data_IF_225562363423
#
_entry.id   IF_225562363423
#
_cell.length_a   1.000
_cell.length_b   1.000
_cell.length_c   1.000
_cell.angle_alpha   90.00
_cell.angle_beta   90.00
_cell.angle_gamma   90.00
#
_symmetry.space_group_name_H-M   'P 1'
#
loop_
_entity.id
_entity.type
_entity.pdbx_description
1 polymer ?
#
# COMPACT_ATOMS: atom_id res chain seq x y z
N UNK A 1 23.36 -9.28 8.63
CA UNK A 1 24.30 -8.92 9.56
C UNK A 1 23.52 -7.58 10.34
N UNK A 2 22.48 -6.75 9.66
CA UNK A 2 22.06 -5.67 10.33
C UNK A 2 21.11 -5.53 11.40
N UNK A 3 20.16 -7.31 11.50
CA UNK A 3 19.76 -7.76 13.12
C UNK A 3 20.42 -7.85 13.82
N UNK A 4 21.85 -8.94 13.91
CA UNK A 4 22.67 -9.31 14.80
C UNK A 4 23.37 -7.76 15.70
N UNK A 5 23.42 -7.37 14.40
CA UNK A 5 23.95 -5.81 15.35
C UNK A 5 23.19 -4.94 15.93
N UNK A 6 21.55 -5.07 15.57
CA UNK A 6 20.61 -4.49 16.84
C UNK A 6 20.00 -4.97 17.54
N UNK A 7 20.53 -5.89 17.82
CA UNK A 7 20.10 -7.50 18.77
C UNK A 7 21.93 -7.60 19.71
N UNK A 8 22.37 -6.99 19.48
CA UNK A 8 23.92 -7.21 20.30
C UNK A 8 24.71 -8.50 20.15
N UNK A 9 24.36 -9.39 19.61
CA UNK A 9 24.99 -10.37 19.03
C UNK A 9 26.11 -10.59 17.90
N UNK A 10 27.18 -11.50 17.78
CA UNK A 10 27.71 -11.74 17.06
C UNK A 10 27.23 -13.07 16.13
N UNK A 11 27.52 -13.43 15.12
CA UNK A 11 26.75 -14.52 14.18
C UNK A 11 28.12 -15.19 13.61
N UNK A 12 28.54 -16.27 14.28
CA UNK A 12 29.45 -17.38 14.42
C UNK A 12 28.83 -18.42 13.66
N UNK A 13 29.40 -18.87 12.09
CA UNK A 13 28.66 -19.72 11.43
C UNK A 13 29.17 -20.79 11.15
N UNK A 14 28.67 -22.52 12.00
CA UNK A 14 29.62 -23.49 11.39
C UNK A 14 30.78 -23.32 9.74
N UNK A 15 31.58 -24.24 10.01
CA UNK A 15 32.77 -24.43 8.82
C UNK A 15 31.48 -25.16 7.45
N UNK A 16 31.78 -24.45 6.84
CA UNK A 16 30.82 -25.17 5.55
C UNK A 16 31.74 -26.78 5.67
N UNK A 17 30.83 -27.89 4.86
CA UNK A 17 31.38 -29.05 5.16
C UNK A 17 32.10 -29.82 6.11
N UNK A 18 31.29 -28.91 7.31
CA UNK A 18 32.29 -29.89 8.56
C UNK A 18 31.11 -30.55 10.03
N UNK A 19 30.70 -31.68 9.24
CA UNK A 19 29.82 -32.32 9.99
C UNK A 19 30.40 -32.51 11.69
N UNK A 20 31.44 -32.38 11.72
CA UNK A 20 31.86 -32.77 13.38
C UNK A 20 31.59 -31.47 13.94
N UNK A 21 31.61 -30.09 13.37
CA UNK A 21 30.84 -29.21 14.11
C UNK A 21 29.61 -28.55 14.81
N UNK A 22 28.95 -29.71 14.29
CA UNK A 22 27.31 -29.89 14.93
C UNK A 22 26.75 -30.87 15.69
N UNK A 23 27.81 -31.54 16.18
CA UNK A 23 26.83 -32.91 17.13
C UNK A 23 26.07 -32.75 18.08
N UNK A 24 26.03 -31.40 18.93
CA UNK A 24 25.30 -31.38 20.16
C UNK A 24 24.41 -31.22 19.50
N UNK A 25 23.91 -30.28 18.44
CA UNK A 25 22.99 -29.75 17.61
C UNK A 25 21.84 -30.63 17.78
N UNK A 26 22.82 -31.66 16.67
CA UNK A 26 21.78 -32.96 16.27
C UNK A 26 21.32 -33.45 17.31
N UNK A 27 22.21 -34.11 18.51
CA UNK A 27 21.45 -34.37 19.73
C UNK A 27 19.97 -34.60 20.24
N UNK A 28 20.21 -32.27 20.68
CA UNK A 28 19.15 -31.81 20.79
C UNK A 28 17.72 -32.22 20.05
N UNK A 29 17.98 -32.20 19.02
CA UNK A 29 17.06 -31.87 18.02
C UNK A 29 16.35 -33.69 17.92
N UNK A 30 16.96 -34.51 17.71
CA UNK A 30 16.94 -36.09 18.17
C UNK A 30 16.03 -36.34 19.38
N UNK A 31 16.34 -35.54 20.44
CA UNK A 31 15.43 -35.95 21.84
C UNK A 31 14.14 -34.97 21.49
N UNK A 32 14.54 -33.98 21.21
CA UNK A 32 12.98 -33.22 20.57
C UNK A 32 11.90 -33.77 19.71
N UNK A 33 12.49 -34.26 18.77
CA UNK A 33 11.83 -35.34 17.98
C UNK A 33 11.02 -36.62 18.63
N UNK A 34 12.08 -37.86 19.13
CA UNK A 34 11.49 -38.65 20.02
C UNK A 34 10.66 -38.40 20.80
N UNK A 35 10.57 -37.39 21.93
CA UNK A 35 10.06 -37.17 23.41
C UNK A 35 8.89 -36.29 22.98
N UNK A 36 8.75 -35.26 22.63
CA UNK A 36 7.73 -34.56 21.84
C UNK A 36 7.11 -34.41 21.04
N UNK A 37 7.99 -35.05 19.81
CA UNK A 37 6.68 -35.11 18.64
C UNK A 37 6.15 -36.19 17.95
N UNK A 38 6.96 -37.51 18.81
CA UNK A 38 6.28 -38.71 17.88
C UNK A 38 5.34 -39.46 18.93
N UNK A 39 4.28 -39.62 17.94
CA UNK A 39 2.74 -39.97 18.04
C UNK A 39 2.19 -39.14 18.73
N UNK A 40 2.89 -37.95 18.64
CA UNK A 40 1.76 -36.67 18.93
C UNK A 40 0.76 -36.36 17.88
N UNK A 41 -0.49 -36.58 17.71
CA UNK A 41 -1.35 -35.03 16.78
C UNK A 41 -1.75 -33.87 17.02
N UNK A 42 -1.77 -32.87 16.69
CA UNK A 42 -1.86 -31.52 16.76
C UNK A 42 -2.85 -30.94 16.18
N UNK A 43 -4.32 -30.17 16.36
CA UNK A 43 -5.15 -29.79 16.02
C UNK A 43 -5.07 -28.75 14.98
N UNK A 44 -4.02 -27.56 15.81
CA UNK A 44 -3.51 -26.24 14.57
C UNK A 44 -2.43 -25.88 15.79
N UNK A 45 -1.95 -25.06 14.72
CA UNK A 45 -0.58 -24.46 15.38
C UNK A 45 -0.40 -23.92 16.58
N UNK A 46 -1.48 -23.46 17.59
CA UNK A 46 -1.80 -22.51 19.11
C UNK A 46 -1.73 -23.89 19.98
N UNK A 47 -2.84 -25.24 19.78
CA UNK A 47 -2.09 -25.88 20.58
C UNK A 47 -0.71 -26.32 20.45
N UNK A 48 -0.13 -26.96 19.38
CA UNK A 48 0.96 -26.75 19.24
C UNK A 48 2.38 -26.57 19.84
N UNK A 49 1.98 -24.73 19.98
CA UNK A 49 2.81 -24.20 20.90
C UNK A 49 2.66 -24.27 22.15
N UNK A 50 1.48 -24.20 22.59
CA UNK A 50 0.79 -24.66 23.99
C UNK A 50 1.55 -25.55 24.42
N UNK A 51 1.17 -26.52 24.16
CA UNK A 51 1.91 -27.99 24.49
C UNK A 51 2.94 -28.07 24.59
N UNK A 52 3.56 -27.20 23.74
CA UNK A 52 5.72 -27.64 23.63
C UNK A 52 6.00 -26.41 24.94
N UNK A 53 5.25 -25.24 25.00
CA UNK A 53 5.51 -24.43 26.20
C UNK A 53 5.77 -25.20 27.41
N UNK A 54 4.34 -26.12 27.52
CA UNK A 54 3.95 -27.26 28.96
C UNK A 54 5.16 -28.09 29.05
N UNK A 55 5.49 -28.64 27.65
CA UNK A 55 6.68 -29.73 27.66
C UNK A 55 7.80 -29.39 28.10
N UNK A 56 8.10 -27.78 27.64
CA UNK A 56 9.53 -27.53 28.03
C UNK A 56 9.59 -27.49 29.68
N UNK A 57 8.61 -26.87 30.10
CA UNK A 57 8.20 -26.50 31.51
C UNK A 57 8.58 -27.69 32.46
N UNK A 58 7.77 -29.10 32.24
CA UNK A 58 7.52 -29.79 33.35
C UNK A 58 8.37 -30.98 32.42
N UNK A 59 8.83 -31.45 31.39
CA UNK A 59 9.52 -32.69 30.66
C UNK A 59 10.86 -32.26 30.80
N UNK A 60 11.27 -31.51 29.56
CA UNK A 60 12.19 -31.05 29.17
C UNK A 60 13.00 -30.24 30.03
N UNK A 61 12.76 -29.13 30.72
CA UNK A 61 13.46 -28.25 31.83
C UNK A 61 13.57 -28.90 33.22
N UNK A 62 12.43 -29.90 33.80
CA UNK A 62 12.85 -30.63 35.12
C UNK A 62 13.63 -32.28 34.85
N UNK A 63 13.88 -32.48 33.96
CA UNK A 63 14.45 -33.94 33.67
C UNK A 63 16.68 -33.48 34.43
N UNK A 64 16.54 -34.68 34.57
CA UNK A 64 17.84 -34.42 35.04
C UNK A 64 19.05 -34.63 33.35
N UNK A 65 19.34 -33.91 33.14
CA UNK A 65 20.07 -33.64 32.28
C UNK A 65 21.54 -34.84 32.13
N UNK A 66 21.49 -35.53 31.15
CA UNK A 66 22.91 -36.82 30.89
C UNK A 66 24.31 -36.19 31.10
N UNK A 67 24.45 -35.16 30.48
CA UNK A 67 26.06 -34.08 30.97
C UNK A 67 26.30 -33.31 31.80
N UNK A 68 25.08 -32.61 32.08
CA UNK A 68 25.22 -31.72 33.52
C UNK A 68 24.77 -32.04 34.90
N UNK A 69 24.43 -33.16 34.68
CA UNK A 69 23.33 -34.00 35.83
C UNK A 69 22.83 -33.39 36.94
N UNK A 70 22.21 -31.95 36.16
CA UNK A 70 21.40 -31.00 36.76
C UNK A 70 19.77 -31.01 36.48
N UNK A 71 19.03 -30.36 36.49
CA UNK A 71 18.15 -29.95 35.66
C UNK A 71 17.76 -28.56 35.19
N UNK A 72 17.76 -28.12 33.73
CA UNK A 72 17.83 -27.49 32.80
C UNK A 72 17.25 -26.07 33.38
N UNK A 73 15.90 -26.31 33.71
CA UNK A 73 15.34 -25.03 33.98
C UNK A 73 15.79 -24.49 35.59
N UNK A 74 16.44 -25.82 36.48
CA UNK A 74 16.99 -24.89 37.80
C UNK A 74 18.39 -24.11 37.64
N UNK A 75 19.23 -24.97 36.82
CA UNK A 75 20.01 -23.68 35.95
C UNK A 75 19.73 -23.09 35.40
N UNK A 76 19.05 -22.70 34.80
CA UNK A 76 18.68 -21.99 33.91
C UNK A 76 17.98 -20.82 34.91
N UNK A 77 16.93 -20.64 35.98
CA UNK A 77 17.03 -20.05 36.95
C UNK A 77 17.65 -19.18 37.75
N UNK A 78 18.66 -20.00 37.94
CA UNK A 78 19.93 -19.70 39.32
C UNK A 78 21.49 -19.10 38.65
N UNK A 79 21.34 -19.82 37.30
CA UNK A 79 22.42 -19.55 36.62
C UNK A 79 22.51 -17.97 35.10
N UNK A 80 21.67 -18.54 34.66
CA UNK A 80 21.62 -17.90 33.76
C UNK A 80 20.48 -17.15 33.31
N UNK A 81 19.32 -17.09 34.06
CA UNK A 81 18.40 -16.12 34.19
C UNK A 81 18.97 -14.40 34.58
N UNK A 82 19.69 -14.20 35.42
CA UNK A 82 20.44 -13.43 36.20
C UNK A 82 21.09 -12.41 35.02
N UNK A 83 22.03 -13.35 34.11
CA UNK A 83 22.84 -12.83 32.82
C UNK A 83 22.34 -12.65 32.03
N UNK A 84 20.73 -12.92 31.43
CA UNK A 84 20.56 -12.17 30.47
C UNK A 84 19.85 -10.71 30.22
N UNK A 85 19.88 -10.19 29.32
CA UNK A 85 20.00 -8.40 29.17
C UNK A 85 18.66 -8.22 28.84
N UNK A 86 18.39 -7.40 28.64
CA UNK A 86 17.07 -6.86 28.71
C UNK A 86 16.95 -6.93 27.33
N UNK A 87 15.29 -7.20 26.63
CA UNK A 87 14.59 -7.98 25.30
C UNK A 87 14.95 -6.49 24.63
N UNK A 88 15.82 -6.26 23.24
CA UNK A 88 16.38 -5.52 22.19
C UNK A 88 14.89 -4.83 21.83
N UNK A 89 14.75 -3.61 21.86
CA UNK A 89 13.76 -3.19 20.96
C UNK A 89 13.33 -3.86 19.99
N UNK A 90 11.77 -3.60 19.23
CA UNK A 90 11.60 -4.74 18.22
C UNK A 90 12.38 -4.25 17.09
N UNK A 91 12.85 -4.57 16.41
CA UNK A 91 13.83 -4.91 14.80
C UNK A 91 12.71 -4.68 14.18
N UNK A 92 13.21 -2.76 13.41
CA UNK A 92 12.69 -2.61 12.31
C UNK A 92 12.56 -3.43 11.11
N UNK A 93 12.08 -4.08 10.34
CA UNK A 93 12.56 -5.41 9.29
C UNK A 93 12.19 -4.51 8.16
N UNK A 94 13.73 -3.83 7.87
CA UNK A 94 13.84 -3.65 6.15
C UNK A 94 13.54 -4.64 4.46
N UNK A 95 13.05 -3.80 3.90
CA UNK A 95 12.85 -4.54 2.72
C UNK A 95 14.41 -3.74 1.80
N UNK A 96 15.05 -4.84 1.28
CA UNK A 96 15.84 -5.09 0.45
C UNK A 96 15.20 -5.41 -0.89
N UNK A 97 15.84 -3.93 -1.95
CA UNK A 97 15.28 -4.67 -3.53
C UNK A 97 16.31 -3.75 -4.32
N UNK A 98 16.29 -4.52 -5.45
CA UNK A 98 16.61 -3.73 -6.70
C UNK A 98 16.03 -2.92 -7.05
N UNK A 99 15.71 -1.67 -7.61
CA UNK A 99 14.62 -0.83 -8.44
C UNK A 99 15.20 -0.03 -9.63
N UNK A 100 14.44 0.12 -10.67
CA UNK A 100 14.73 1.17 -11.76
C UNK A 100 14.82 2.15 -11.39
N UNK A 101 15.39 3.15 -11.83
CA UNK A 101 15.21 4.30 -11.78
C UNK A 101 14.60 4.71 -13.59
N UNK A 102 12.86 5.19 -13.46
CA UNK A 102 12.65 5.69 -14.41
C UNK A 102 12.44 6.82 -14.82
N UNK A 103 12.32 7.07 -16.74
CA UNK A 103 12.80 8.34 -17.11
C UNK A 103 11.64 9.51 -16.74
N UNK A 104 11.04 9.28 -15.38
CA UNK A 104 10.24 10.51 -14.93
C UNK A 104 10.92 10.87 -13.76
N UNK A 105 12.26 10.25 -13.47
CA UNK A 105 12.91 10.80 -12.97
C UNK A 105 12.50 9.86 -11.40
N UNK A 106 11.77 9.06 -11.28
CA UNK A 106 11.15 8.82 -10.10
C UNK A 106 11.79 6.78 -10.04
N UNK A 107 11.84 6.24 -8.90
CA UNK A 107 11.72 4.80 -8.80
C UNK A 107 10.41 4.99 -7.26
N UNK A 108 10.27 3.11 -8.02
CA UNK A 108 9.04 2.70 -6.99
C UNK A 108 9.58 1.44 -5.97
N UNK A 109 9.06 2.11 -5.30
CA UNK A 109 9.40 0.94 -3.67
C UNK A 109 8.15 1.17 -2.85
N UNK A 110 7.58 -0.18 -2.72
CA UNK A 110 6.45 -1.02 -2.10
C UNK A 110 4.99 -0.01 -2.53
N UNK A 111 5.24 0.30 -3.76
CA UNK A 111 4.14 0.82 -4.57
C UNK A 111 3.73 2.54 -4.44
N UNK A 112 4.60 3.15 -3.47
CA UNK A 112 5.63 4.70 -3.25
C UNK A 112 6.80 5.21 -4.80
N UNK A 113 6.09 6.22 -4.61
CA UNK A 113 6.99 6.92 -5.81
C UNK A 113 8.32 7.41 -5.06
N UNK A 114 9.64 7.52 -5.79
CA UNK A 114 10.44 8.52 -4.89
C UNK A 114 11.62 8.66 -5.72
N UNK A 115 11.70 10.27 -5.97
CA UNK A 115 12.60 11.18 -6.86
C UNK A 115 14.04 10.74 -6.22
N UNK A 116 15.07 10.71 -7.78
CA UNK A 116 16.00 9.96 -7.74
C UNK A 116 16.78 11.53 -8.62
N UNK A 117 18.05 11.65 -8.61
CA UNK A 117 19.10 12.60 -9.14
C UNK A 117 18.65 11.99 -10.64
N UNK A 118 18.52 12.81 -11.99
CA UNK A 118 18.63 12.40 -12.96
C UNK A 118 19.74 11.94 -13.77
N UNK A 119 20.96 12.03 -13.06
CA UNK A 119 22.16 10.91 -13.93
C UNK A 119 21.81 9.77 -13.65
N UNK A 120 21.09 8.99 -12.64
CA UNK A 120 20.51 7.65 -12.51
C UNK A 120 19.64 7.21 -13.53
N UNK A 121 19.12 7.55 -14.45
CA UNK A 121 17.45 7.44 -14.89
C UNK A 121 18.06 6.33 -15.59
N UNK A 122 17.61 5.35 -15.80
CA UNK A 122 17.65 4.33 -16.55
C UNK A 122 18.28 2.97 -15.91
N UNK A 123 19.51 3.62 -14.43
CA UNK A 123 19.98 2.55 -13.68
C UNK A 123 19.13 1.82 -12.70
N UNK A 124 19.79 0.70 -12.20
CA UNK A 124 19.18 -0.03 -11.08
C UNK A 124 19.90 0.34 -9.73
N UNK A 125 19.16 0.70 -9.07
CA UNK A 125 19.49 0.94 -7.59
C UNK A 125 19.42 0.16 -6.67
N UNK A 126 20.30 -0.58 -5.52
CA UNK A 126 19.70 -1.13 -4.52
C UNK A 126 18.91 0.00 -3.41
N UNK A 127 17.57 -0.72 -2.79
CA UNK A 127 17.20 0.10 -2.13
C UNK A 127 16.81 -0.78 -0.92
N UNK A 128 17.24 -0.26 0.30
CA UNK A 128 16.85 -0.04 1.75
C UNK A 128 15.83 0.19 2.06
N UNK A 129 14.42 -0.07 2.36
CA UNK A 129 13.48 0.56 3.26
C UNK A 129 13.08 0.27 4.06
N UNK A 130 12.57 0.84 5.61
CA UNK A 130 12.53 0.34 6.17
C UNK A 130 11.35 1.76 6.65
N UNK A 131 10.75 1.32 8.07
CA UNK A 131 9.14 1.92 8.60
C UNK A 131 9.13 3.73 8.41
N UNK A 132 10.13 4.23 8.31
CA UNK A 132 10.58 5.70 8.22
C UNK A 132 11.55 6.24 7.29
N UNK A 133 12.07 5.50 6.87
CA UNK A 133 13.40 6.17 5.38
C UNK A 133 13.12 4.77 4.42
N UNK A 134 13.44 5.16 3.28
CA UNK A 134 14.07 4.78 2.04
C UNK A 134 15.47 5.05 1.71
N UNK A 135 16.14 4.47 1.87
CA UNK A 135 17.85 4.62 1.26
C UNK A 135 17.76 4.03 0.28
N UNK A 136 18.26 4.47 -0.94
CA UNK A 136 19.02 4.03 -2.32
C UNK A 136 20.26 3.98 -2.54
N UNK A 137 21.37 3.28 -3.04
CA UNK A 137 22.56 2.84 -2.96
C UNK A 137 22.83 2.81 -4.42
N UNK A 138 23.94 2.91 -4.83
CA UNK A 138 25.05 2.28 -6.49
C UNK A 138 26.12 2.15 -5.44
N UNK A 139 26.11 0.70 -6.23
CA UNK A 139 27.56 -0.02 -5.70
C UNK A 139 27.71 0.30 -4.15
N UNK A 140 27.09 0.04 -3.34
CA UNK A 140 27.18 0.56 -1.84
C UNK A 140 27.34 2.01 -1.60
N UNK A 141 27.78 2.95 -2.44
CA UNK A 141 27.11 4.27 -2.20
C UNK A 141 25.99 4.83 -1.75
N UNK A 142 25.30 5.19 -0.81
CA UNK A 142 24.33 6.25 -0.72
C UNK A 142 23.94 7.06 -1.73
N UNK A 143 23.30 7.26 -2.39
CA UNK A 143 22.37 8.14 -3.37
C UNK A 143 21.45 9.21 -3.21
N UNK A 144 20.38 8.74 -2.29
CA UNK A 144 19.41 9.40 -2.10
C UNK A 144 18.41 9.13 -0.89
N UNK A 145 18.33 9.68 0.30
CA UNK A 145 17.26 9.02 1.02
C UNK A 145 15.91 10.17 0.82
N UNK A 146 14.97 9.08 1.34
CA UNK A 146 13.49 9.96 1.41
C UNK A 146 12.39 9.15 2.85
N UNK A 147 12.03 10.07 3.20
CA UNK A 147 10.78 9.70 4.22
C UNK A 147 9.99 8.53 3.44
N UNK A 148 9.45 7.55 4.05
CA UNK A 148 8.79 6.45 4.15
C UNK A 148 7.49 7.45 3.63
N UNK A 149 6.42 6.54 2.26
CA UNK A 149 5.94 6.75 1.99
C UNK A 149 4.75 5.43 2.03
N UNK A 150 3.47 5.96 2.23
CA UNK A 150 1.99 4.57 1.95
C UNK A 150 2.37 4.59 0.58
N UNK A 151 1.71 2.95 0.25
CA UNK A 151 1.28 3.09 -0.99
C UNK A 151 0.47 3.98 -2.05
N UNK A 152 1.07 4.49 -2.92
CA UNK A 152 0.32 5.17 -3.79
C UNK A 152 1.02 6.86 -3.29
N UNK A 153 1.86 6.88 -1.89
CA UNK A 153 2.18 8.20 -1.91
C UNK A 153 3.27 8.49 -2.56
N UNK A 154 4.09 9.53 -2.47
CA UNK A 154 4.87 10.31 -3.20
C UNK A 154 6.04 11.22 -2.48
N UNK A 155 7.17 11.00 -2.52
CA UNK A 155 8.30 12.03 -1.95
C UNK A 155 8.62 12.67 -3.32
N UNK A 156 9.29 14.11 -3.56
CA UNK A 156 9.94 14.29 -4.99
C UNK A 156 10.45 15.63 -3.77
N UNK A 157 11.66 15.67 -4.58
CA UNK A 157 12.58 16.65 -4.48
C UNK A 157 12.67 17.08 -5.61
N UNK A 158 12.39 19.01 -5.12
CA UNK A 158 12.75 19.60 -6.49
C UNK A 158 13.90 19.74 -7.38
N UNK A 159 15.01 19.24 -6.46
CA UNK A 159 16.15 19.75 -6.75
C UNK A 159 16.71 18.26 -7.69
N UNK A 160 16.25 17.19 -7.42
CA UNK A 160 16.28 15.88 -8.34
C UNK A 160 15.91 16.13 -9.81
N UNK A 161 14.51 17.15 -9.85
CA UNK A 161 14.03 17.70 -11.45
C UNK A 161 14.92 18.80 -12.16
N UNK A 162 14.48 18.43 -13.53
CA UNK A 162 15.45 19.25 -14.43
C UNK A 162 14.76 20.63 -14.24
N UNK A 163 15.06 22.06 -14.16
CA UNK A 163 14.46 23.02 -13.84
C UNK A 163 14.04 23.97 -14.85
N UNK A 164 14.83 23.42 -15.90
CA UNK A 164 13.92 23.42 -17.15
C UNK A 164 13.74 22.07 -18.23
N UNK A 165 12.68 22.45 -19.05
CA UNK A 165 12.23 21.53 -20.19
C UNK A 165 14.21 21.32 -20.87
N UNK A 166 14.21 20.21 -20.49
CA UNK A 166 15.29 19.24 -20.99
C UNK A 166 15.25 18.72 -22.82
N UNK A 167 15.62 19.35 -23.89
CA UNK A 167 15.12 19.12 -24.75
C UNK A 167 15.05 17.38 -25.04
N UNK A 168 16.04 16.68 -24.20
CA UNK A 168 15.79 14.78 -24.13
C UNK A 168 14.51 14.84 -23.44
N UNK A 169 14.36 15.13 -22.45
CA UNK A 169 12.89 14.87 -22.13
C UNK A 169 11.33 15.23 -23.30
N UNK A 170 11.86 16.35 -23.80
CA UNK A 170 10.59 16.46 -24.51
C UNK A 170 10.30 15.84 -25.73
N UNK A 171 11.59 14.87 -26.47
CA UNK A 171 11.43 14.05 -27.78
C UNK A 171 11.03 12.82 -26.86
N UNK A 172 11.20 12.49 -26.10
CA UNK A 172 10.66 11.12 -25.14
C UNK A 172 8.80 11.31 -25.00
N UNK A 173 8.28 12.70 -25.09
CA UNK A 173 7.03 13.37 -24.82
C UNK A 173 6.23 12.86 -26.02
N UNK A 174 6.87 13.42 -26.67
CA UNK A 174 6.22 13.92 -28.01
C UNK A 174 6.12 12.56 -28.72
N UNK A 175 7.37 11.36 -28.80
CA UNK A 175 6.73 10.23 -28.76
C UNK A 175 6.10 9.49 -28.35
N UNK A 176 5.99 9.78 -26.99
CA UNK A 176 4.96 9.05 -25.89
C UNK A 176 3.42 9.53 -26.31
N UNK A 177 3.08 10.92 -26.93
CA UNK A 177 2.30 11.40 -27.70
C UNK A 177 1.63 10.91 -28.68
N UNK A 178 2.96 11.15 -29.53
CA UNK A 178 2.78 10.12 -30.96
C UNK A 178 2.25 8.81 -31.00
N UNK A 179 2.77 7.97 -30.07
CA UNK A 179 2.36 6.40 -29.92
C UNK A 179 0.94 6.47 -29.09
N UNK A 180 0.44 7.78 -28.11
CA UNK A 180 -0.77 7.02 -28.05
C UNK A 180 -1.95 7.79 -29.52
N UNK A 181 -1.46 8.88 -30.42
CA UNK A 181 -2.18 9.28 -30.88
C UNK A 181 -2.56 7.92 -32.48
N UNK A 182 -1.27 7.46 -32.24
CA UNK A 182 -1.89 6.10 -33.05
C UNK A 182 -2.71 5.16 -32.81
N UNK A 183 -3.31 5.01 -31.79
CA UNK A 183 -4.19 4.32 -31.16
C UNK A 183 -5.70 4.88 -31.09
N UNK A 184 -5.53 6.38 -31.71
CA UNK A 184 -6.73 7.21 -31.62
C UNK A 184 -6.65 8.96 -31.53
N UNK A 185 -7.49 9.60 -32.12
CA UNK A 185 -6.96 10.99 -32.19
C UNK A 185 -7.37 11.52 -30.77
N UNK A 186 -8.56 11.07 -30.55
CA UNK A 186 -9.02 11.40 -28.90
C UNK A 186 -7.60 11.37 -27.67
N UNK A 187 -7.23 9.72 -27.97
CA UNK A 187 -6.71 9.00 -27.01
C UNK A 187 -5.08 10.34 -27.36
N UNK A 188 -4.99 10.74 -28.36
CA UNK A 188 -4.00 11.68 -28.70
C UNK A 188 -3.96 12.76 -27.94
N UNK A 189 -5.27 13.36 -28.14
CA UNK A 189 -5.47 14.34 -27.44
C UNK A 189 -5.42 14.34 -25.81
N UNK A 190 -5.85 13.50 -25.40
CA UNK A 190 -6.00 13.04 -24.42
C UNK A 190 -4.52 13.26 -23.19
N UNK A 191 -3.71 12.57 -24.16
CA UNK A 191 -2.11 12.33 -23.52
C UNK A 191 -1.77 13.74 -23.86
N UNK A 192 -1.83 14.45 -24.59
CA UNK A 192 -1.09 16.08 -24.65
C UNK A 192 -1.89 16.67 -23.00
N UNK A 193 -3.19 16.76 -23.46
CA UNK A 193 -3.74 17.42 -21.90
C UNK A 193 -3.32 17.32 -20.68
N UNK A 194 -3.15 15.35 -20.65
CA UNK A 194 -2.57 14.78 -19.39
C UNK A 194 -0.80 15.59 -18.99
N UNK A 195 -0.20 15.80 -19.89
CA UNK A 195 1.02 16.24 -19.93
C UNK A 195 1.41 17.92 -19.80
N UNK A 196 0.41 18.33 -20.09
CA UNK A 196 -0.28 20.14 -20.01
C UNK A 196 0.25 20.82 -18.71
N UNK A 197 1.41 20.38 -18.15
CA UNK A 197 1.56 20.28 -16.57
C UNK A 197 3.03 21.22 -16.87
N UNK A 198 3.39 22.61 -16.14
CA UNK A 198 5.34 22.43 -15.70
C UNK A 198 5.79 21.64 -15.80
N UNK A 199 5.87 20.73 -15.61
CA UNK A 199 6.40 19.51 -15.50
C UNK A 199 5.90 18.08 -15.89
N UNK A 200 6.29 18.00 -17.24
CA UNK A 200 5.38 16.87 -17.97
C UNK A 200 5.59 15.49 -17.67
N UNK A 201 7.21 15.37 -16.95
CA UNK A 201 7.37 14.33 -16.55
C UNK A 201 6.97 13.30 -15.63
N UNK A 202 6.47 14.19 -15.02
CA UNK A 202 5.87 13.86 -13.63
C UNK A 202 4.77 12.82 -14.08
N UNK A 203 3.92 13.50 -15.06
CA UNK A 203 2.81 12.76 -15.07
C UNK A 203 2.84 11.69 -16.25
N UNK A 204 4.20 11.47 -17.18
CA UNK A 204 4.47 10.21 -17.92
C UNK A 204 3.37 9.21 -17.43
N UNK A 205 3.78 8.44 -15.88
CA UNK A 205 2.90 7.49 -15.91
C UNK A 205 1.56 7.59 -15.32
N UNK A 206 0.91 8.60 -16.13
CA UNK A 206 -0.71 8.63 -16.34
C UNK A 206 -0.37 7.94 -17.92
N UNK A 207 -0.10 8.60 -18.36
CA UNK A 207 -0.07 8.40 -19.86
C UNK A 207 0.79 6.89 -20.39
N UNK A 208 1.45 6.11 -19.06
CA UNK A 208 1.34 5.04 -19.34
C UNK A 208 0.24 3.81 -18.86
N UNK A 209 -0.02 4.53 -18.15
CA UNK A 209 -1.39 4.08 -17.95
C UNK A 209 -2.48 3.56 -18.77
N UNK A 210 -2.75 5.09 -19.50
CA UNK A 210 -3.64 5.15 -20.40
C UNK A 210 -3.04 4.25 -21.59
N UNK A 211 -2.35 3.98 -22.42
CA UNK A 211 -1.43 3.13 -23.03
C UNK A 211 -1.65 1.64 -22.58
N UNK A 212 -1.49 1.14 -21.23
CA UNK A 212 -1.85 0.17 -20.14
C UNK A 212 -3.60 -0.36 -20.58
N UNK A 213 -4.44 0.71 -20.49
CA UNK A 213 -5.91 0.56 -20.43
C UNK A 213 -5.94 0.16 -22.18
N UNK A 214 -5.44 0.69 -23.18
CA UNK A 214 -5.26 0.67 -24.43
C UNK A 214 -4.85 -0.76 -24.85
N UNK A 215 -3.89 -1.35 -23.88
CA UNK A 215 -3.53 -2.92 -24.37
C UNK A 215 -4.87 -3.74 -23.60
N UNK A 216 -5.20 -3.22 -22.62
CA UNK A 216 -6.34 -4.55 -22.15
C UNK A 216 -8.15 -4.42 -22.64
N UNK A 217 -8.18 -3.17 -22.90
CA UNK A 217 -9.70 -3.19 -23.81
C UNK A 217 -9.52 -2.69 -25.16
N UNK A 218 -8.60 -2.62 -25.50
CA UNK A 218 -8.47 -2.42 -27.49
C UNK A 218 -8.18 -0.66 -27.45
N UNK A 219 -7.91 -0.15 -28.68
CA UNK A 219 -7.92 1.30 -29.06
C UNK A 219 -9.35 2.07 -29.05
N UNK A 220 -10.12 1.00 -29.75
CA UNK A 220 -12.19 1.30 -29.87
C UNK A 220 -12.23 1.82 -28.66
N UNK A 221 -12.85 1.00 -27.53
CA UNK A 221 -13.38 1.77 -26.60
C UNK A 221 -12.88 2.70 -25.68
N UNK A 222 -11.31 2.82 -25.27
CA UNK A 222 -10.74 3.54 -25.13
C UNK A 222 -10.54 5.03 -26.07
N UNK A 223 -10.85 4.86 -26.91
CA UNK A 223 -11.07 6.24 -27.84
C UNK A 223 -12.31 7.08 -27.59
N UNK A 224 -13.11 5.98 -27.66
CA UNK A 224 -14.56 6.86 -27.15
C UNK A 224 -14.74 7.13 -26.31
N UNK A 225 -13.99 6.61 -24.60
CA UNK A 225 -14.31 6.82 -23.52
C UNK A 225 -12.73 8.07 -23.22
N UNK A 226 -12.33 8.64 -24.03
CA UNK A 226 -11.13 9.78 -23.86
C UNK A 226 -12.36 10.57 -24.78
N UNK A 227 -12.96 10.25 -25.63
CA UNK A 227 -13.30 11.63 -26.56
C UNK A 227 -14.42 12.37 -25.92
N UNK A 228 -15.24 11.05 -24.80
CA UNK A 228 -16.50 11.38 -24.14
C UNK A 228 -15.85 11.86 -22.87
N UNK A 229 -14.90 12.13 -22.35
CA UNK A 229 -14.07 12.48 -20.91
C UNK A 229 -13.66 13.61 -21.93
N UNK A 230 -13.54 14.45 -23.15
CA UNK A 230 -12.65 15.40 -23.59
C UNK A 230 -13.81 16.67 -23.86
N UNK A 231 -14.68 16.13 -24.64
CA UNK A 231 -16.03 17.01 -24.64
C UNK A 231 -16.63 17.57 -23.20
N UNK A 232 -16.14 16.91 -22.11
CA UNK A 232 -16.99 16.97 -20.31
C UNK A 232 -15.47 17.73 -20.06
N UNK A 233 -14.28 17.83 -20.58
CA UNK A 233 -13.27 18.54 -20.06
C UNK A 233 -12.59 17.71 -18.69
N UNK A 234 -13.32 16.20 -18.85
CA UNK A 234 -12.46 16.01 -17.98
C UNK A 234 -11.15 14.80 -17.57
N UNK A 235 -10.05 15.06 -17.65
CA UNK A 235 -8.45 14.79 -17.63
C UNK A 235 -7.90 13.79 -16.22
N UNK A 236 -8.22 13.05 -16.45
CA UNK A 236 -7.91 11.74 -15.39
C UNK A 236 -8.45 10.14 -15.45
N UNK A 237 -7.24 9.61 -15.61
CA UNK A 237 -6.65 8.40 -16.23
C UNK A 237 -7.90 7.25 -15.25
N UNK A 238 -7.79 7.75 -14.22
CA UNK A 238 -8.86 6.86 -13.52
C UNK A 238 -10.38 6.87 -13.88
N UNK A 239 -10.95 8.05 -14.40
CA UNK A 239 -12.01 8.23 -14.77
C UNK A 239 -12.23 7.24 -15.92
N UNK A 240 -11.36 7.06 -17.26
CA UNK A 240 -11.49 6.84 -18.16
C UNK A 240 -11.52 5.29 -17.52
N UNK A 241 -10.42 4.79 -16.74
CA UNK A 241 -10.46 2.95 -16.33
C UNK A 241 -11.54 3.17 -15.75
N UNK A 242 -12.42 3.49 -14.80
CA UNK A 242 -13.40 3.60 -14.38
C UNK A 242 -14.84 3.54 -15.45
N UNK A 243 -15.29 3.99 -16.22
CA UNK A 243 -15.70 4.22 -17.91
C UNK A 243 -15.47 3.12 -18.18
N UNK A 244 -14.75 2.07 -19.16
CA UNK A 244 -14.04 0.77 -19.38
C UNK A 244 -14.92 -0.19 -18.62
N UNK A 245 -14.30 0.22 -17.00
CA UNK A 245 -14.72 -1.05 -16.43
C UNK A 245 -16.36 -1.37 -16.06
N UNK A 246 -16.87 -0.75 -16.14
CA UNK A 246 -18.62 0.03 -16.47
C UNK A 246 -19.31 -0.31 -17.91
N UNK A 247 -18.67 -0.37 -18.58
CA UNK A 247 -19.03 -0.15 -20.02
C UNK A 247 -19.63 1.37 -20.64
N UNK A 248 -19.51 2.35 -19.81
CA UNK A 248 -20.37 3.59 -20.33
C UNK A 248 -19.39 4.63 -21.29
N UNK A 249 -18.26 4.37 -21.92
CA UNK A 249 -17.83 4.92 -22.68
C UNK A 249 -18.64 5.57 -24.03
N UNK A 250 -19.65 4.96 -24.27
CA UNK A 250 -20.69 5.60 -25.16
C UNK A 250 -21.91 5.89 -24.60
N UNK A 251 -22.05 6.01 -23.30
CA UNK A 251 -22.97 6.52 -22.49
C UNK A 251 -23.20 7.93 -22.61
N UNK A 252 -23.78 8.88 -23.45
CA UNK A 252 -24.24 10.31 -23.10
C UNK A 252 -24.53 10.41 -21.94
N UNK A 253 -24.38 10.80 -20.81
CA UNK A 253 -24.46 11.31 -19.76
C UNK A 253 -25.82 12.41 -19.69
N UNK A 254 -27.31 11.76 -19.58
CA UNK A 254 -28.31 12.70 -19.66
C UNK A 254 -27.49 13.77 -18.85
N UNK A 255 -27.79 14.92 -18.61
CA UNK A 255 -27.52 16.23 -18.26
C UNK A 255 -28.89 16.27 -17.81
N UNK A 256 -29.17 16.94 -16.39
CA UNK A 256 -30.01 16.51 -15.29
C UNK A 256 -31.12 17.19 -16.40
N UNK A 257 -32.08 17.00 -16.82
CA UNK A 257 -32.79 17.72 -17.54
C UNK A 257 -33.55 18.88 -16.57
N UNK A 258 -33.80 20.02 -16.35
CA UNK A 258 -33.63 21.19 -15.90
C UNK A 258 -35.29 20.90 -15.50
N UNK A 259 -35.36 19.99 -14.79
CA UNK A 259 -36.69 19.47 -14.27
C UNK A 259 -37.21 21.08 -13.37
N UNK A 260 -38.28 20.93 -14.21
CA UNK A 260 -39.86 22.19 -13.04
C UNK A 260 -38.91 21.99 -11.63
N UNK A 261 -38.25 22.62 -11.14
CA UNK A 261 -37.37 23.14 -9.87
C UNK A 261 -38.52 23.58 -9.33
N UNK A 262 -39.55 22.59 -8.47
CA UNK A 262 -40.43 23.08 -7.26
C UNK A 262 -39.38 23.87 -6.25
N UNK A 263 -40.28 24.79 -6.23
CA UNK A 263 -39.30 25.80 -5.55
C UNK A 263 -38.43 25.20 -4.14
N UNK A 264 -37.20 25.00 -4.15
CA UNK A 264 -36.25 24.63 -2.92
C UNK A 264 -36.57 25.65 -1.52
N UNK A 265 -36.26 25.43 -0.71
CA UNK A 265 -36.71 25.97 0.06
C UNK A 265 -35.47 27.47 0.09
N UNK A 266 -35.06 27.23 -0.34
CA UNK A 266 -33.90 28.63 -0.77
C UNK A 266 -34.12 29.53 -1.95
N UNK A 267 -35.25 29.05 -2.63
CA UNK A 267 -35.42 29.66 -3.81
C UNK A 267 -36.70 30.89 -3.28
N UNK A 268 -35.66 31.92 -3.51
CA UNK A 268 -36.51 33.13 -3.30
C UNK A 268 -37.37 33.98 -4.31
N UNK A 269 -38.49 34.28 -4.04
CA UNK A 269 -39.53 34.84 -5.06
C UNK A 269 -38.54 35.90 -6.13
N UNK A 270 -38.35 36.04 -7.12
CA UNK A 270 -38.02 36.81 -7.88
C UNK A 270 -38.16 38.44 -7.38
N UNK A 271 -39.78 38.64 -7.20
CA UNK A 271 -40.29 39.87 -6.49
C UNK A 271 -39.47 40.34 -5.19
N UNK A 272 -38.85 39.79 -4.60
CA UNK A 272 -38.01 40.26 -3.46
C UNK A 272 -36.79 40.96 -3.70
N UNK A 273 -36.29 40.62 -5.65
CA UNK A 273 -35.53 41.17 -6.36
C UNK A 273 -35.82 42.47 -7.02
N UNK A 274 -37.47 42.63 -7.02
CA UNK A 274 -38.14 43.91 -7.78
C UNK A 274 -37.71 45.02 -6.82
N UNK A 275 -36.95 45.99 -7.15
CA UNK A 275 -36.70 47.38 -6.08
C UNK A 275 -37.40 48.20 -6.55
N UNK A 276 -38.61 48.15 -5.73
CA UNK A 276 -40.36 49.33 -6.14
C UNK A 276 -39.40 50.68 -6.31
N UNK A 277 -39.57 51.28 -7.48
CA UNK A 277 -38.69 52.76 -7.39
C UNK A 277 -39.97 53.26 -6.04
N UNK A 278 -39.19 53.65 -4.69
CA UNK A 278 -39.91 54.47 -4.15
C UNK A 278 -40.52 55.83 -4.77
N UNK A 279 -41.69 55.52 -4.38
CA UNK A 279 -42.32 57.07 -4.29
C UNK A 279 -42.44 57.51 -2.71
N UNK A 280 -42.73 58.69 -2.28
CA UNK A 280 -42.58 59.03 -1.02
C UNK A 280 -43.32 58.54 -0.31
N UNK A 281 -42.69 58.20 1.09
CA UNK A 281 -43.27 57.62 2.78
C UNK A 281 -44.37 58.14 3.00
N UNK A 282 -45.25 57.38 3.73
CA UNK A 282 -46.22 57.95 4.75
C UNK A 282 -45.97 56.62 6.11
N UNK A 283 -45.71 56.94 6.74
CA UNK A 283 -45.27 56.25 8.21
C UNK A 283 -46.87 55.90 8.46
N UNK A 284 -46.68 54.17 9.34
CA UNK A 284 -47.23 53.59 9.70
C UNK A 284 -46.36 52.47 11.39
N UNK A 285 -46.74 52.75 11.97
CA UNK A 285 -46.26 51.67 13.21
C UNK A 285 -46.63 50.28 13.15
N UNK A 286 -46.38 49.26 13.23
CA UNK A 286 -47.11 47.99 14.73
C UNK A 286 -45.85 47.09 14.96
N UNK A 287 -45.50 46.76 15.86
CA UNK A 287 -45.41 45.82 16.75
C UNK A 287 -44.84 44.54 16.49
N UNK A 288 -44.03 44.56 17.54
CA UNK A 288 -43.58 42.76 17.45
C UNK A 288 -44.30 41.90 17.82
N UNK A 289 -44.39 40.11 17.37
CA UNK A 289 -44.54 39.15 18.70
C UNK A 289 -43.77 37.78 18.21
N UNK A 290 -43.14 37.41 19.19
CA UNK A 290 -41.97 36.13 19.32
C UNK A 290 -42.85 35.01 19.10
N UNK A 291 -41.78 34.04 18.52
CA UNK A 291 -42.81 32.32 18.15
C UNK A 291 -41.35 31.34 18.18
N UNK A 292 -41.75 30.94 19.74
CA UNK A 292 -40.94 29.50 20.33
C UNK A 292 -41.28 28.32 19.16
N UNK A 293 -40.04 27.69 19.10
CA UNK A 293 -40.00 25.64 18.95
C UNK A 293 -38.62 25.24 18.65
N UNK A 294 -38.17 24.35 19.68
CA UNK A 294 -38.39 23.43 19.93
C UNK A 294 -37.82 22.39 19.50
N UNK A 295 -36.57 21.64 19.99
CA UNK A 295 -36.22 20.62 19.66
C UNK A 295 -36.41 19.19 19.54
N UNK A 296 -35.78 18.19 18.82
CA UNK A 296 -35.97 16.95 18.87
C UNK A 296 -35.00 15.84 18.91
N UNK A 297 -34.10 15.11 20.07
CA UNK A 297 -33.07 14.69 20.06
C UNK A 297 -33.56 13.18 19.27
N UNK A 298 -33.14 12.40 18.47
CA UNK A 298 -32.96 10.64 18.39
C UNK A 298 -31.91 10.23 18.89
N UNK A 299 -32.09 9.44 19.63
CA UNK A 299 -31.63 8.25 20.08
C UNK A 299 -31.54 7.10 19.06
N UNK A 300 -30.47 6.36 18.77
CA UNK A 300 -30.38 5.14 18.18
C UNK A 300 -29.10 4.07 18.56
N UNK A 301 -29.97 2.34 18.79
CA UNK A 301 -29.29 2.30 19.60
C UNK A 301 -28.07 1.25 18.75
N UNK A 302 -27.34 0.39 19.05
CA UNK A 302 -25.92 -0.67 18.97
C UNK A 302 -26.40 -1.86 18.72
N UNK A 303 -26.41 -2.81 17.75
CA UNK A 303 -26.52 -4.20 18.01
C UNK A 303 -25.52 -5.31 17.47
N UNK A 304 -24.55 -5.57 18.23
CA UNK A 304 -23.94 -6.55 17.70
C UNK A 304 -23.99 -7.76 17.34
N UNK A 305 -23.00 -8.08 16.24
CA UNK A 305 -23.60 -9.84 15.79
C UNK A 305 -22.33 -10.81 15.84
N UNK A 306 -22.37 -11.82 16.66
CA UNK A 306 -21.45 -12.85 16.84
C UNK A 306 -21.49 -13.81 15.85
N UNK A 307 -20.50 -14.42 15.09
CA UNK A 307 -20.36 -14.87 14.16
C UNK A 307 -20.27 -16.96 14.02
N UNK A 308 -19.89 -17.44 12.79
CA UNK A 308 -19.19 -18.80 12.64
C UNK A 308 -19.05 -19.00 10.99
N UNK A 309 -17.65 -19.04 10.65
CA UNK A 309 -17.79 -20.04 9.57
C UNK A 309 -16.83 -20.94 9.47
N UNK A 310 -17.40 -22.19 9.06
CA UNK A 310 -16.76 -23.69 9.28
C UNK A 310 -15.93 -23.82 7.56
N UNK A 311 -14.86 -24.54 7.70
CA UNK A 311 -14.02 -25.26 6.51
C UNK A 311 -13.77 -26.43 6.23
N UNK A 312 -13.79 -26.80 5.38
CA UNK A 312 -13.94 -28.28 4.66
C UNK A 312 -12.63 -28.74 4.60
N UNK A 313 -12.28 -29.93 5.07
CA UNK A 313 -11.25 -30.97 4.73
C UNK A 313 -11.11 -31.53 3.40
N UNK A 314 -10.04 -31.32 2.70
CA UNK A 314 -9.87 -32.21 1.18
C UNK A 314 -8.67 -32.84 1.94
N UNK A 315 -9.45 -34.39 1.48
CA UNK A 315 -8.04 -35.89 1.32
C UNK A 315 -7.20 -35.55 -0.08
N UNK A 316 -6.10 -36.48 0.52
CA UNK A 316 -5.54 -36.96 -0.49
C UNK A 316 -4.64 -38.38 -0.20
N UNK A 317 -5.68 -39.21 -0.87
CA UNK A 317 -4.97 -41.22 -0.75
C UNK A 317 -3.42 -40.88 -1.39
N UNK A 318 -2.75 -41.65 -0.83
CA UNK A 318 -1.85 -42.34 -1.50
C UNK A 318 -1.58 -43.76 -1.58
N UNK A 319 -1.69 -44.03 -3.21
CA UNK A 319 -1.41 -45.24 -3.35
C UNK A 319 0.13 -45.94 -3.29
N UNK A 320 0.19 -46.87 -2.72
CA UNK A 320 0.96 -47.81 -2.60
C UNK A 320 1.37 -48.50 -3.58
N UNK A 321 2.37 -49.00 -4.22
CA UNK A 321 2.65 -49.81 -5.53
C UNK A 321 4.37 -49.99 -5.53
N UNK A 322 4.66 -51.55 -4.67
CA UNK A 322 5.79 -52.01 -4.37
C UNK A 322 5.83 -52.66 -5.98
N UNK A 323 6.99 -53.08 -6.67
CA UNK A 323 7.98 -53.73 -6.94
C UNK A 323 9.45 -53.19 -7.36
#
# INVERSE_FOLDING_TARGET
>A
MDYAQHTGFVTDPARIRSPKDKPRVERAVQYVRGNYWAGEDFTDLAEAQQRAEAWCRDTAGRRTHGTTAARPLEVFDEDEAPMLLPVPPVYDVPIFKQVKVHRDFHAEVARALYSIPGQWIGSVLEVRADSALVKFYARGNLVKVHPRQPAGGRSTDPEDLPTEKVGYAMRDLDRLIGTCAGHGRAVGIYAERLLDDPLPWIRMRAVYRLLGLVRRYGPGPVEAACSTALDLDVVSVSKIASMLERATETTTPLLPAAGSAAPSRFTRDPAEFATDRTGPATSGTTVATAGTGVATERTTVATERTGHLTVIAGGNTDTRETR
#
